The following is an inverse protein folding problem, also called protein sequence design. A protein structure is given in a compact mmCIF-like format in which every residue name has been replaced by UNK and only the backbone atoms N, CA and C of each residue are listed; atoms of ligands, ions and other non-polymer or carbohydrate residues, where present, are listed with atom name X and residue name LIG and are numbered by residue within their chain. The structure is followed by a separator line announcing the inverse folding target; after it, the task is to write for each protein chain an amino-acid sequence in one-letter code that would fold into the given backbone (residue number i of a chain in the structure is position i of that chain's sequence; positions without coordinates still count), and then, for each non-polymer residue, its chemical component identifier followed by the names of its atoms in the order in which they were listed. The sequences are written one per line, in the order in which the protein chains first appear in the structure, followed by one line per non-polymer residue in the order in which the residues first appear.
data_IF_819818303143
#
_entry.id   IF_819818303143
#
_cell.length_a   1.000
_cell.length_b   1.000
_cell.length_c   1.000
_cell.angle_alpha   90.00
_cell.angle_beta   90.00
_cell.angle_gamma   90.00
#
_symmetry.space_group_name_H-M   'P 1'
#
loop_
_entity.id
_entity.type
_entity.pdbx_description
1 polymer ?
#
# COMPACT_ATOMS: atom_id res chain seq x y z
N UNK A 1 -7.82 7.89 24.92
CA UNK A 1 -7.40 6.58 23.81
C UNK A 1 -6.69 6.35 24.77
N UNK A 2 -6.74 4.94 25.21
CA UNK A 2 -6.41 4.60 26.32
C UNK A 2 -4.99 4.23 27.04
N UNK A 3 -4.24 4.71 27.81
CA UNK A 3 -3.29 3.98 28.09
C UNK A 3 -2.20 2.85 28.14
N UNK A 4 -2.94 1.22 27.29
CA UNK A 4 -2.57 0.07 27.40
C UNK A 4 -2.39 -0.24 26.02
N UNK A 5 -2.58 1.28 24.87
CA UNK A 5 -2.02 1.00 23.35
C UNK A 5 -0.45 1.46 23.37
N UNK A 6 -0.04 2.00 24.33
CA UNK A 6 1.96 1.93 24.59
C UNK A 6 2.58 1.41 24.83
N UNK A 7 1.68 0.04 25.72
CA UNK A 7 2.12 -1.30 26.32
C UNK A 7 2.45 -2.49 25.10
N UNK A 8 1.39 -2.47 24.36
CA UNK A 8 1.44 -3.05 23.04
C UNK A 8 2.06 -2.36 21.77
N UNK A 9 2.89 -2.64 21.19
CA UNK A 9 3.22 -1.72 19.64
C UNK A 9 1.94 -2.62 18.75
N UNK A 10 1.36 -1.91 17.98
CA UNK A 10 0.74 -2.51 16.74
C UNK A 10 1.39 -1.76 15.81
N UNK A 11 1.50 -2.43 14.22
CA UNK A 11 1.93 -2.15 13.14
C UNK A 11 1.15 -0.95 12.71
N UNK A 12 1.56 -0.05 12.12
CA UNK A 12 1.28 1.04 11.16
C UNK A 12 1.20 0.79 10.21
N UNK A 13 1.24 -0.52 9.51
CA UNK A 13 1.28 -1.06 8.04
C UNK A 13 -0.02 -1.04 7.98
N UNK A 14 -0.89 -0.97 6.89
CA UNK A 14 -1.85 -1.77 6.07
C UNK A 14 -1.48 -2.28 5.02
N UNK A 15 -2.47 -3.53 4.24
CA UNK A 15 -2.72 -3.74 3.06
C UNK A 15 -3.70 -2.73 2.41
N UNK A 16 -3.26 -2.07 0.95
CA UNK A 16 -3.94 -1.06 0.28
C UNK A 16 -4.64 -2.02 -1.06
N UNK A 17 -5.57 -2.37 -1.48
CA UNK A 17 -6.39 -2.14 -2.38
C UNK A 17 -5.93 -1.24 -3.74
N UNK A 18 -5.04 -1.55 -4.22
CA UNK A 18 -5.10 -0.34 -5.65
C UNK A 18 -5.59 -0.80 -6.65
N UNK A 19 -6.14 -0.05 -7.45
CA UNK A 19 -6.83 -0.31 -8.76
C UNK A 19 -5.90 0.63 -9.90
N UNK A 20 -5.15 -0.24 -10.91
CA UNK A 20 -4.38 0.51 -11.87
C UNK A 20 -5.20 1.04 -12.73
N UNK A 21 -4.91 2.48 -12.78
CA UNK A 21 -5.62 3.65 -13.91
C UNK A 21 -5.63 3.13 -15.74
N UNK A 22 -4.30 2.18 -15.98
CA UNK A 22 -4.50 2.10 -16.80
C UNK A 22 -5.19 0.84 -17.58
N UNK A 23 -4.88 -0.31 -17.20
CA UNK A 23 -5.59 -1.70 -17.00
C UNK A 23 -6.79 -1.99 -16.45
N UNK A 24 -7.16 -1.16 -15.18
CA UNK A 24 -8.66 -1.12 -14.29
C UNK A 24 -8.20 -2.71 -13.07
N UNK A 25 -7.01 -3.25 -13.56
CA UNK A 25 -6.48 -4.60 -12.72
C UNK A 25 -6.41 -3.78 -11.18
N UNK A 26 -7.03 -4.61 -10.23
CA UNK A 26 -6.69 -4.44 -9.09
C UNK A 26 -6.05 -5.42 -8.56
N UNK A 27 -4.85 -4.41 -7.03
CA UNK A 27 -3.89 -5.28 -7.10
C UNK A 27 -3.66 -5.01 -5.67
N UNK A 28 -3.37 -5.89 -4.21
CA UNK A 28 -3.03 -5.84 -3.10
C UNK A 28 -1.72 -5.40 -3.14
N UNK A 29 -1.51 -4.14 -2.25
CA UNK A 29 -0.01 -3.83 -2.19
C UNK A 29 0.49 -3.43 -0.72
N UNK A 30 1.85 -3.90 -0.69
CA UNK A 30 1.93 -3.14 1.34
C UNK A 30 2.23 -1.76 1.22
N UNK A 31 1.90 -0.82 2.27
CA UNK A 31 1.71 0.56 2.51
C UNK A 31 3.28 0.81 2.92
N UNK A 32 4.35 0.04 3.14
CA UNK A 32 5.51 0.50 3.37
C UNK A 32 6.45 -0.15 2.18
N UNK A 33 6.04 -0.67 0.95
CA UNK A 33 6.83 -1.03 -0.20
C UNK A 33 7.97 -1.21 0.03
N UNK A 34 9.11 -1.89 0.00
CA UNK A 34 10.85 -1.54 -0.09
C UNK A 34 10.85 -1.40 -1.71
N UNK A 35 10.52 -2.27 -2.44
CA UNK A 35 10.52 -2.91 -3.62
C UNK A 35 9.85 -1.91 -4.52
N UNK A 36 10.06 -1.54 -5.59
CA UNK A 36 9.14 -0.69 -7.33
C UNK A 36 8.29 -2.03 -6.96
N UNK A 37 6.89 -1.60 -6.84
CA UNK A 37 5.88 -2.66 -7.27
C UNK A 37 5.17 -2.16 -8.99
N UNK A 38 5.31 -3.11 -9.63
CA UNK A 38 5.07 -2.81 -11.41
C UNK A 38 2.98 -3.83 -11.05
N UNK A 39 2.24 -3.20 -11.97
CA UNK A 39 0.98 -3.81 -11.95
C UNK A 39 1.25 -5.25 -12.86
N UNK A 40 0.94 -6.26 -12.68
CA UNK A 40 1.43 -7.66 -12.77
C UNK A 40 0.94 -7.54 -14.67
N UNK A 41 -0.36 -6.86 -15.25
CA UNK A 41 -0.97 -6.92 -16.22
C UNK A 41 -0.26 -5.79 -17.08
N UNK A 42 0.27 -4.54 -17.19
CA UNK A 42 0.14 -3.55 -17.45
C UNK A 42 1.65 -3.19 -17.54
N UNK A 43 3.10 -4.10 -16.47
CA UNK A 43 3.75 -3.07 -16.10
C UNK A 43 4.18 -2.15 -15.91
N UNK A 44 2.95 -1.44 -15.60
CA UNK A 44 3.35 0.55 -15.01
C UNK A 44 3.45 0.22 -13.17
N UNK A 45 4.19 1.05 -13.10
CA UNK A 45 4.46 1.63 -11.27
C UNK A 45 3.31 1.70 -10.40
N UNK A 46 3.12 1.26 -10.02
CA UNK A 46 1.86 1.23 -9.10
C UNK A 46 2.12 2.10 -7.68
N UNK A 47 3.57 1.38 -7.36
CA UNK A 47 3.66 1.84 -6.37
C UNK A 47 5.55 2.28 -5.93
N UNK A 48 5.98 3.54 -5.58
CA UNK A 48 7.55 3.56 -5.70
C UNK A 48 8.01 3.50 -4.10
N UNK A 49 9.63 2.94 -3.86
CA UNK A 49 9.63 2.90 -2.22
C UNK A 49 9.86 4.49 -1.41
N UNK A 50 9.38 4.46 -0.79
CA UNK A 50 10.22 5.61 0.01
C UNK A 50 10.80 5.35 1.44
N UNK A 51 11.16 6.35 2.26
CA UNK A 51 11.35 5.91 3.30
C UNK A 51 10.76 5.81 4.13
N UNK A 52 9.01 6.03 4.33
CA UNK A 52 8.43 4.65 5.56
C UNK A 52 7.05 4.74 4.26
N UNK A 53 6.08 5.23 4.31
CA UNK A 53 4.96 4.74 3.67
C UNK A 53 5.53 5.05 2.06
N UNK A 54 5.13 4.14 1.05
CA UNK A 54 5.25 4.09 -0.38
C UNK A 54 4.61 4.91 -1.04
N UNK A 55 5.11 5.64 -2.41
CA UNK A 55 4.14 6.67 -3.20
C UNK A 55 3.56 5.72 -3.40
N UNK A 56 1.90 5.55 -3.82
CA UNK A 56 1.47 5.07 -4.23
C UNK A 56 0.70 5.79 -5.88
N UNK A 57 0.86 4.89 -7.04
CA UNK A 57 0.75 6.02 -8.10
C UNK A 57 -0.68 5.99 -8.59
N UNK A 58 -1.66 4.90 -8.12
CA UNK A 58 -2.80 4.40 -8.53
C UNK A 58 -4.23 4.81 -7.61
N UNK A 59 -5.06 4.41 -7.91
CA UNK A 59 -6.70 4.52 -7.08
C UNK A 59 -6.22 3.96 -5.84
N UNK A 60 -6.60 4.33 -4.45
CA UNK A 60 -6.61 3.22 -3.72
C UNK A 60 -8.20 3.11 -3.53
N UNK A 61 -8.96 1.75 -3.57
CA UNK A 61 -9.58 1.10 -3.84
C UNK A 61 -10.64 1.30 -1.78
N UNK A 62 -9.45 0.00 -1.31
CA UNK A 62 -9.74 -0.10 -0.19
C UNK A 62 -8.51 -0.21 0.75
N UNK A 63 -8.71 0.00 2.39
CA UNK A 63 -7.33 -0.03 3.10
C UNK A 63 -7.83 -1.32 3.67
N UNK A 64 -6.86 -2.58 3.57
CA UNK A 64 -7.07 -3.44 4.81
C UNK A 64 -6.19 -3.48 6.65
N UNK A 65 -6.78 -3.29 7.44
CA UNK A 65 -5.87 -2.95 8.44
C UNK A 65 -6.03 -4.33 9.03
#
# INVERSE_FOLDING_TARGET
MAEWEKLIPRPKSAFLRVKCLKCGNEQIIFSHAVNRVACNVCGAELAEPAGGKATIKGEIVTIFE
#
